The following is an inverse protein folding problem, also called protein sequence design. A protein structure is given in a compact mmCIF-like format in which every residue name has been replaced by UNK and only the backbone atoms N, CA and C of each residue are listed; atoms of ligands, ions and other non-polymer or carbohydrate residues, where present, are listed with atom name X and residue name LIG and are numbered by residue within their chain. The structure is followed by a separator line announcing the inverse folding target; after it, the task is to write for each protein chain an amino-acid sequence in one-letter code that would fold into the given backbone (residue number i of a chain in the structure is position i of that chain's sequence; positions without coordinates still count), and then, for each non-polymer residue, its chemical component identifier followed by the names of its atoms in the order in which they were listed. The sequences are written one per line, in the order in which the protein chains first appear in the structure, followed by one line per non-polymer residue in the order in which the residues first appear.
data_IF_468636667388
#
_entry.id   IF_468636667388
#
_cell.length_a   1.000
_cell.length_b   1.000
_cell.length_c   1.000
_cell.angle_alpha   90.00
_cell.angle_beta   90.00
_cell.angle_gamma   90.00
#
_symmetry.space_group_name_H-M   'P 1'
#
loop_
_entity.id
_entity.type
_entity.pdbx_description
1 polymer ?
#
# COMPACT_ATOMS: atom_id res chain seq x y z
N UNK A 1 20.11 27.27 8.27
CA UNK A 1 19.02 27.28 9.34
C UNK A 1 17.84 26.50 8.10
N UNK A 2 17.94 24.84 8.27
CA UNK A 2 17.06 24.13 7.00
C UNK A 2 15.71 24.53 8.17
N UNK A 3 15.12 24.73 7.14
CA UNK A 3 13.32 24.50 7.65
C UNK A 3 13.18 23.20 7.46
N UNK A 4 13.24 22.27 8.78
CA UNK A 4 11.88 21.27 8.51
C UNK A 4 10.85 21.28 8.61
N UNK A 5 10.05 21.11 7.30
CA UNK A 5 8.59 21.24 7.26
C UNK A 5 8.07 19.65 7.82
N UNK A 6 7.58 20.42 9.22
CA UNK A 6 6.88 19.05 9.66
C UNK A 6 5.48 18.96 9.45
N UNK A 7 5.79 18.77 8.44
CA UNK A 7 4.40 17.90 7.07
C UNK A 7 3.69 16.67 8.27
N UNK A 8 3.34 17.42 9.53
CA UNK A 8 2.60 16.13 10.13
C UNK A 8 1.44 16.03 10.17
N UNK A 9 1.09 15.05 8.64
CA UNK A 9 0.35 14.81 7.75
C UNK A 9 -0.48 13.83 9.22
N UNK A 10 -1.07 13.91 9.80
CA UNK A 10 -2.35 12.81 10.73
C UNK A 10 -2.60 11.60 10.24
N UNK A 11 -3.11 10.86 10.78
CA UNK A 11 -4.04 10.01 10.34
C UNK A 11 -5.38 10.29 10.04
N UNK A 12 -5.58 11.36 11.10
CA UNK A 12 -7.22 12.29 10.85
C UNK A 12 -7.17 13.33 9.56
N UNK A 13 -6.45 13.71 9.14
CA UNK A 13 -5.88 14.62 8.01
C UNK A 13 -6.11 13.51 6.75
N UNK A 14 -5.16 12.24 7.04
CA UNK A 14 -5.25 11.67 5.89
C UNK A 14 -6.94 10.87 5.57
N UNK A 15 -7.57 10.46 6.72
CA UNK A 15 -9.10 9.90 6.28
C UNK A 15 -9.78 11.18 5.55
N UNK A 16 -9.97 12.56 6.07
CA UNK A 16 -10.60 13.60 5.25
C UNK A 16 -10.09 13.81 3.95
N UNK A 17 -8.71 13.52 3.69
CA UNK A 17 -8.40 13.25 1.86
C UNK A 17 -9.08 12.05 1.69
N UNK A 18 -8.95 10.97 2.12
CA UNK A 18 -9.42 9.68 1.19
C UNK A 18 -10.89 10.01 0.86
N UNK A 19 -12.04 11.10 1.75
CA UNK A 19 -13.08 11.17 1.31
C UNK A 19 -13.75 11.48 -0.27
N UNK A 20 -12.99 11.81 -0.39
CA UNK A 20 -12.67 12.57 -1.98
C UNK A 20 -12.00 12.01 -2.93
N UNK A 21 -10.83 11.81 -2.53
CA UNK A 21 -9.36 11.49 -3.61
C UNK A 21 -8.54 10.12 -2.83
N UNK A 22 -8.36 9.35 -3.92
CA UNK A 22 -7.56 8.47 -3.68
C UNK A 22 -6.00 8.95 -3.40
N UNK A 23 -5.60 8.48 -2.59
CA UNK A 23 -4.01 9.35 -2.09
C UNK A 23 -3.07 8.36 -1.54
N UNK A 24 -1.22 8.46 -1.69
CA UNK A 24 -0.47 7.64 -1.00
C UNK A 24 0.00 8.55 -0.64
N UNK A 25 0.62 8.61 0.86
CA UNK A 25 1.24 9.33 1.91
C UNK A 25 2.85 8.75 1.45
N UNK A 26 3.59 9.58 1.03
CA UNK A 26 5.28 9.03 0.87
C UNK A 26 6.08 10.12 1.36
N UNK A 27 7.28 9.88 1.82
CA UNK A 27 7.49 10.84 3.06
C UNK A 27 7.09 12.04 3.42
N UNK A 28 6.33 11.91 4.11
CA UNK A 28 5.11 13.21 4.37
C UNK A 28 4.63 13.96 3.07
N UNK A 29 4.76 13.28 1.92
CA UNK A 29 4.24 14.41 0.76
C UNK A 29 3.00 13.45 0.10
N UNK A 30 1.79 14.37 -0.18
CA UNK A 30 0.67 13.50 -0.94
C UNK A 30 0.82 13.38 -2.36
N UNK A 31 0.36 11.91 -2.44
CA UNK A 31 0.55 11.84 -4.15
C UNK A 31 -1.03 11.08 -4.50
N UNK A 32 -1.60 12.22 -5.26
CA UNK A 32 -2.96 11.63 -5.72
C UNK A 32 -2.93 10.55 -6.70
N UNK A 33 -3.66 9.21 -6.19
CA UNK A 33 -4.03 7.89 -7.39
C UNK A 33 -4.21 8.25 -8.70
N UNK A 34 -3.48 7.23 -9.78
CA UNK A 34 -4.37 7.54 -10.94
C UNK A 34 -5.75 7.17 -11.12
N UNK A 35 -6.53 7.75 -11.86
CA UNK A 35 -7.88 7.06 -12.21
C UNK A 35 -8.02 6.02 -12.02
N UNK A 36 -9.20 5.89 -12.09
CA UNK A 36 -9.98 4.46 -11.54
C UNK A 36 -9.13 3.34 -13.10
N UNK A 37 -8.61 1.91 -12.10
CA UNK A 37 -7.69 1.12 -12.87
C UNK A 37 -8.52 0.57 -13.97
N UNK A 38 -7.66 0.50 -15.25
CA UNK A 38 -8.09 -0.19 -16.28
C UNK A 38 -9.22 -1.58 -16.15
N UNK A 39 -10.10 -1.88 -16.79
CA UNK A 39 -10.79 -3.64 -17.19
C UNK A 39 -9.82 -4.43 -16.71
N UNK A 40 -8.25 -4.60 -17.97
CA UNK A 40 -7.22 -5.65 -18.08
C UNK A 40 -6.55 -5.73 -16.32
N UNK A 41 -5.92 -4.50 -15.86
CA UNK A 41 -5.51 -4.38 -14.93
C UNK A 41 -6.28 -4.79 -14.15
N UNK A 42 -7.49 -4.42 -13.60
CA UNK A 42 -8.55 -4.86 -11.93
C UNK A 42 -8.17 -6.76 -12.89
N UNK A 43 -8.62 -6.88 -13.98
CA UNK A 43 -8.42 -8.42 -14.54
C UNK A 43 -7.59 -9.41 -14.11
N UNK A 44 -6.26 -8.80 -14.32
CA UNK A 44 -5.02 -9.30 -13.26
C UNK A 44 -4.99 -9.30 -12.32
N UNK A 45 -5.54 -8.54 -11.57
CA UNK A 45 -5.57 -8.44 -10.08
C UNK A 45 -5.91 -9.40 -9.34
N UNK A 46 -7.06 -9.46 -10.04
CA UNK A 46 -8.19 -10.34 -9.38
C UNK A 46 -7.69 -12.13 -9.84
N UNK A 47 -7.09 -12.01 -10.88
CA UNK A 47 -6.32 -13.75 -11.09
C UNK A 47 -5.09 -13.86 -10.49
N UNK A 48 -3.99 -13.02 -10.29
CA UNK A 48 -3.21 -13.08 -9.20
C UNK A 48 -3.34 -13.11 -8.18
N UNK A 49 -4.32 -12.55 -7.42
CA UNK A 49 -4.69 -12.55 -6.23
C UNK A 49 -4.99 -13.62 -5.65
N UNK A 50 -6.63 -14.37 -6.70
CA UNK A 50 -6.96 -16.07 -6.64
C UNK A 50 -5.48 -16.76 -6.67
N UNK A 51 -4.71 -16.82 -7.51
CA UNK A 51 -3.71 -17.85 -7.53
C UNK A 51 -2.85 -18.00 -6.63
N UNK A 52 -2.80 -16.77 -6.60
CA UNK A 52 -1.96 -17.15 -4.45
C UNK A 52 -2.35 -17.33 -3.85
N UNK A 53 -3.71 -17.08 -3.39
CA UNK A 53 -4.52 -17.19 -2.38
C UNK A 53 -4.87 -18.76 -2.25
N UNK A 54 -5.03 -18.99 -3.40
CA UNK A 54 -5.65 -20.62 -3.82
C UNK A 54 -3.92 -21.94 -2.91
N UNK A 55 -2.84 -21.09 -3.87
CA UNK A 55 -1.92 -21.51 -3.45
C UNK A 55 -1.60 -21.61 -1.77
N UNK A 56 -2.02 -20.49 -1.24
CA UNK A 56 -1.17 -20.29 0.42
C UNK A 56 -2.42 -21.51 1.21
N UNK A 57 -3.85 -21.32 0.95
CA UNK A 57 -5.18 -22.43 1.05
C UNK A 57 -4.38 -23.83 0.99
N UNK A 58 -3.73 -24.16 0.08
CA UNK A 58 -3.66 -25.88 -0.21
C UNK A 58 -2.40 -26.11 0.92
N UNK A 59 -1.27 -25.26 0.40
CA UNK A 59 -0.43 -25.32 1.52
C UNK A 59 -0.14 -25.14 3.14
N UNK A 60 -1.60 -24.69 3.14
CA UNK A 60 -1.87 -24.16 5.00
C UNK A 60 -1.40 -23.39 5.44
N UNK A 61 -0.90 -22.52 4.28
CA UNK A 61 0.11 -21.20 4.99
C UNK A 61 -1.26 -20.32 5.57
N UNK A 62 -0.67 -19.45 6.74
CA UNK A 62 -1.72 -18.40 7.09
C UNK A 62 -1.78 -16.91 6.70
N UNK A 63 -1.07 -17.10 5.56
CA UNK A 63 -0.62 -15.45 5.14
C UNK A 63 -2.18 -15.20 4.67
N UNK A 64 -2.49 -13.84 4.29
CA UNK A 64 -3.55 -13.33 3.79
C UNK A 64 -3.28 -12.38 2.83
N UNK A 65 -3.86 -12.30 1.38
CA UNK A 65 -3.46 -11.69 0.48
C UNK A 65 -5.06 -10.46 0.34
N UNK A 66 -4.68 -8.80 -0.16
CA UNK A 66 -5.60 -7.91 0.10
C UNK A 66 -5.08 -7.28 -1.73
N UNK A 67 -6.23 -7.29 -2.18
CA UNK A 67 -6.06 -6.39 -3.63
C UNK A 67 -6.36 -4.65 -2.82
N UNK A 68 -5.37 -3.92 -3.97
CA UNK A 68 -5.72 -2.44 -3.51
C UNK A 68 -7.69 -2.12 -3.65
N UNK A 69 -8.51 -1.71 -2.73
CA UNK A 69 -7.75 -0.84 -2.18
C UNK A 69 -7.14 -1.25 -0.62
N UNK A 70 -6.59 -0.98 -0.08
CA UNK A 70 -5.80 -1.82 1.01
C UNK A 70 -4.62 -1.51 1.50
N UNK A 71 -4.86 -0.27 2.90
CA UNK A 71 -3.85 0.40 3.56
C UNK A 71 -2.54 0.24 4.33
N UNK A 72 -1.36 0.45 3.79
CA UNK A 72 -0.14 -0.48 4.41
C UNK A 72 0.41 0.71 5.08
N UNK A 73 0.40 0.95 6.27
CA UNK A 73 1.37 2.23 7.24
C UNK A 73 2.83 1.37 7.41
N UNK A 74 3.43 2.27 6.70
CA UNK A 74 4.68 1.60 6.77
C UNK A 74 5.95 2.67 8.06
N UNK A 75 5.60 2.02 9.27
CA UNK A 75 5.76 2.39 10.37
C UNK A 75 5.72 1.17 11.84
N UNK A 76 6.13 1.25 12.58
CA UNK A 76 5.65 0.49 13.60
C UNK A 76 4.39 1.02 14.76
N UNK A 77 3.82 -0.28 14.92
CA UNK A 77 2.60 0.20 15.77
C UNK A 77 2.06 1.37 16.35
N UNK A 78 3.32 1.68 17.40
CA UNK A 78 3.68 2.82 18.62
C UNK A 78 3.36 4.01 17.56
N UNK A 79 3.57 4.51 16.43
CA UNK A 79 4.37 5.47 15.84
C UNK A 79 3.10 5.59 14.49
N UNK A 80 2.03 4.94 14.40
CA UNK A 80 0.64 5.01 14.02
C UNK A 80 0.12 6.56 13.39
N UNK A 81 -0.16 6.65 14.55
CA UNK A 81 -0.35 8.40 14.47
C UNK A 81 0.62 9.29 13.54
N UNK A 82 1.47 8.65 13.55
CA UNK A 82 2.93 9.91 12.80
C UNK A 82 3.45 9.44 11.90
N UNK A 83 2.87 8.26 11.19
CA UNK A 83 2.88 8.04 9.89
C UNK A 83 2.65 8.70 8.42
N UNK A 84 4.19 8.79 8.02
CA UNK A 84 4.51 9.62 7.25
C UNK A 84 4.53 8.79 5.68
N UNK A 85 3.96 7.39 5.92
CA UNK A 85 3.90 6.71 4.39
C UNK A 85 3.18 5.55 4.73
N UNK A 86 2.15 6.23 3.93
CA UNK A 86 0.71 5.14 3.67
C UNK A 86 0.84 5.24 1.88
N UNK A 87 0.75 3.67 1.67
CA UNK A 87 1.06 3.50 0.51
C UNK A 87 -0.53 2.22 0.40
N UNK A 88 -0.62 2.21 -1.18
CA UNK A 88 -1.75 1.33 -1.61
C UNK A 88 -1.20 0.75 -2.63
N UNK A 89 -0.52 -0.39 -2.56
CA UNK A 89 0.20 -1.64 -3.74
C UNK A 89 -1.26 -2.18 -3.98
N UNK A 90 -1.39 -2.50 -5.65
CA UNK A 90 -2.11 -3.33 -6.29
C UNK A 90 -2.45 -4.67 -5.61
N UNK A 91 -1.38 -5.65 -4.97
CA UNK A 91 -1.73 -6.63 -3.78
C UNK A 91 -0.39 -6.62 -2.70
N UNK A 92 -0.93 -6.97 -2.06
CA UNK A 92 -0.65 -7.05 -0.66
C UNK A 92 -0.27 -8.49 0.23
N UNK A 93 0.45 -9.01 0.54
CA UNK A 93 0.50 -10.75 0.77
C UNK A 93 0.93 -10.71 2.40
N UNK A 94 0.41 -11.01 3.84
CA UNK A 94 0.72 -10.38 5.02
C UNK A 94 0.33 -11.92 5.87
N UNK A 95 1.84 -12.61 6.30
CA UNK A 95 2.07 -13.53 6.66
C UNK A 95 1.79 -13.43 8.15
N UNK A 96 2.64 -11.85 9.10
CA UNK A 96 2.25 -11.92 10.65
C UNK A 96 0.87 -10.95 10.39
N UNK A 97 0.01 -11.72 10.76
CA UNK A 97 -1.31 -11.35 11.25
C UNK A 97 -1.61 -10.36 12.08
N UNK A 98 -0.17 -10.45 12.82
CA UNK A 98 -0.18 -9.43 14.11
C UNK A 98 -0.30 -7.96 13.43
N UNK A 99 0.25 -7.86 12.14
CA UNK A 99 0.34 -6.24 11.59
C UNK A 99 -0.86 -6.16 11.38
N UNK A 100 -2.23 -7.03 11.32
CA UNK A 100 -3.20 -6.43 10.58
C UNK A 100 -4.46 -6.38 11.66
N UNK A 101 -4.95 -4.79 11.52
CA UNK A 101 -6.20 -4.32 12.08
C UNK A 101 -7.39 -3.66 11.09
N UNK A 102 -7.98 -3.19 11.79
CA UNK A 102 -9.60 -2.86 10.78
C UNK A 102 -8.80 -1.60 9.90
N UNK A 103 -8.18 -0.77 9.77
CA UNK A 103 -7.29 0.01 9.18
C UNK A 103 -6.32 -0.30 7.87
N UNK A 104 -5.63 -1.15 8.30
CA UNK A 104 -5.07 -1.71 7.47
C UNK A 104 -4.19 -3.08 8.20
N UNK A 105 -2.84 -2.62 7.07
CA UNK A 105 -1.57 -3.65 7.80
C UNK A 105 -0.61 -2.24 8.28
N UNK A 106 -0.09 -2.72 9.56
CA UNK A 106 0.58 -1.59 9.82
C UNK A 106 2.42 -2.38 10.21
N UNK A 107 3.27 -1.82 9.48
CA UNK A 107 4.67 -2.29 8.78
C UNK A 107 4.46 -3.17 7.58
N UNK A 108 5.74 -3.71 7.11
CA UNK A 108 6.12 -4.22 5.95
C UNK A 108 5.11 -5.20 5.34
N UNK A 109 4.37 -5.07 4.81
CA UNK A 109 3.88 -6.42 3.87
C UNK A 109 4.72 -7.78 3.55
N UNK A 110 5.00 -8.82 3.47
CA UNK A 110 5.85 -9.93 2.93
C UNK A 110 5.90 -10.24 1.78
N UNK A 111 4.69 -9.62 0.31
CA UNK A 111 5.17 -9.66 -0.65
C UNK A 111 4.14 -8.35 -1.05
N UNK A 112 4.66 -7.51 -1.62
CA UNK A 112 4.37 -6.55 -2.69
C UNK A 112 3.90 -7.23 -4.21
N UNK A 113 2.85 -6.32 -4.87
CA UNK A 113 2.86 -6.93 -6.60
C UNK A 113 2.13 -5.34 -6.84
N UNK A 114 2.61 -5.05 -8.02
CA UNK A 114 2.53 -3.79 -8.77
C UNK A 114 2.24 -4.59 -10.03
N UNK A 115 1.17 -4.23 -10.38
CA UNK A 115 0.52 -4.14 -11.86
C UNK A 115 0.68 -3.22 -12.94
N UNK A 116 1.99 -2.78 -13.36
CA UNK A 116 2.28 -1.71 -14.53
C UNK A 116 1.36 -1.51 -15.53
N UNK A 117 0.92 -0.77 -16.06
CA UNK A 117 0.19 0.02 -16.79
C UNK A 117 1.40 0.82 -18.34
N UNK A 118 0.62 0.75 -19.59
CA UNK A 118 1.63 1.27 -20.41
C UNK A 118 1.67 2.73 -20.23
N UNK A 119 0.96 3.35 -19.51
CA UNK A 119 0.82 4.68 -19.37
C UNK A 119 1.48 5.26 -18.16
N UNK A 120 2.31 4.57 -17.31
CA UNK A 120 2.63 5.27 -15.87
C UNK A 120 4.21 4.48 -16.05
N UNK A 121 4.99 3.79 -16.14
CA UNK A 121 6.18 2.93 -16.45
C UNK A 121 6.84 4.12 -15.58
N UNK A 122 7.28 4.97 -15.41
CA UNK A 122 8.16 5.58 -14.81
C UNK A 122 8.10 6.05 -13.58
N UNK A 123 7.01 6.00 -13.01
CA UNK A 123 6.29 6.27 -11.57
C UNK A 123 6.21 5.03 -10.67
N UNK A 124 5.74 3.87 -11.22
CA UNK A 124 5.12 2.82 -11.04
C UNK A 124 6.39 1.80 -10.36
N UNK A 125 7.62 2.00 -11.40
CA UNK A 125 8.12 1.01 -11.00
C UNK A 125 9.74 1.58 -10.13
N UNK A 126 9.69 2.76 -10.17
CA UNK A 126 10.84 3.72 -9.09
C UNK A 126 10.65 4.28 -8.23
N UNK A 127 9.63 4.36 -7.78
CA UNK A 127 9.36 4.97 -6.52
C UNK A 127 8.49 4.44 -5.32
N UNK A 128 8.14 3.59 -6.53
CA UNK A 128 7.42 2.20 -4.98
C UNK A 128 8.48 1.42 -4.71
N UNK A 129 9.24 0.89 -5.65
CA UNK A 129 10.18 -0.23 -5.43
C UNK A 129 11.50 0.14 -4.04
N UNK A 130 11.93 1.53 -4.48
CA UNK A 130 12.51 2.34 -3.14
C UNK A 130 11.92 2.04 -1.93
N UNK A 131 10.74 2.32 -1.94
CA UNK A 131 10.19 2.57 -0.53
C UNK A 131 10.18 0.85 0.52
N UNK A 132 10.19 0.04 -0.29
CA UNK A 132 9.81 -1.17 -0.01
C UNK A 132 11.35 -2.06 0.26
N UNK A 133 12.29 -1.65 -0.66
CA UNK A 133 13.93 -1.98 -0.34
C UNK A 133 13.96 -1.70 0.57
N UNK A 134 13.89 -0.22 1.19
CA UNK A 134 14.90 0.05 2.80
C UNK A 134 13.92 0.52 3.37
N UNK A 135 12.79 -0.56 3.55
CA UNK A 135 12.34 -0.33 5.23
C UNK A 135 12.44 -1.86 5.77
#
# INVERSE_FOLDING_TARGET
MEFKIECSITYDDYINYTENERIEIIDGHIYAMSPAPSRIHQGIIMELSTIINNYIKTNKGNCKVYPAPFDIFLTDKEALENCTNIVQPDISVICDISKLNDKGCIGAPDLIIEVVSPHNTSSDYVCKLNLVEYT
#
